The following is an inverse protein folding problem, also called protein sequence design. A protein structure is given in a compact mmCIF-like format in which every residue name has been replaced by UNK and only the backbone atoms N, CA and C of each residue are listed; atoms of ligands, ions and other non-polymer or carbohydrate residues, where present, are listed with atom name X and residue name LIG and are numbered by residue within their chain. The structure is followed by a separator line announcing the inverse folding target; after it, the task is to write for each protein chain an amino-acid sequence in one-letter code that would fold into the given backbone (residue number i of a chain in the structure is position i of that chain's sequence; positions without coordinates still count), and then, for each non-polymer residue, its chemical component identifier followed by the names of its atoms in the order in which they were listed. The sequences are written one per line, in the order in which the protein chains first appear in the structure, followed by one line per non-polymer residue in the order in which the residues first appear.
data_IF_590154356607
#
_entry.id   IF_590154356607
#
_cell.length_a   1.000
_cell.length_b   1.000
_cell.length_c   1.000
_cell.angle_alpha   90.00
_cell.angle_beta   90.00
_cell.angle_gamma   90.00
#
_symmetry.space_group_name_H-M   'P 1'
#
loop_
_entity.id
_entity.type
_entity.pdbx_description
1 polymer ?
#
# COMPACT_ATOMS: atom_id res chain seq x y z
N UNK A 1 1.06 -14.56 0.08
CA UNK A 1 0.78 -13.22 -0.67
C UNK A 1 -0.66 -12.91 -1.19
N UNK A 2 -1.14 -11.96 -0.33
CA UNK A 2 -2.02 -11.14 -0.26
C UNK A 2 -2.50 -9.77 -1.12
N UNK A 3 -3.71 -10.08 -1.67
CA UNK A 3 -3.69 -8.81 -2.47
C UNK A 3 -4.91 -7.97 -1.74
N UNK A 4 -5.24 -6.72 -1.58
CA UNK A 4 -6.24 -5.40 -0.84
C UNK A 4 -6.18 -4.31 -2.01
N UNK A 5 -7.99 -4.69 -2.50
CA UNK A 5 -8.13 -3.41 -3.39
C UNK A 5 -8.39 -2.05 -2.45
N UNK A 6 -7.97 -1.45 -2.65
CA UNK A 6 -8.60 0.01 -1.67
C UNK A 6 -8.69 1.23 -2.63
N UNK A 7 -8.66 0.63 -3.75
CA UNK A 7 -9.45 1.81 -4.98
C UNK A 7 -10.33 3.15 -4.58
N UNK A 8 -11.63 1.97 -3.95
CA UNK A 8 -12.70 2.41 -3.26
C UNK A 8 -12.52 3.46 -2.21
N UNK A 9 -11.62 3.27 -1.48
CA UNK A 9 -11.44 4.36 -0.36
C UNK A 9 -10.36 5.99 -1.16
N UNK A 10 -10.01 6.00 -2.26
CA UNK A 10 -9.48 6.99 -2.94
C UNK A 10 -8.19 7.94 -2.03
N UNK A 11 -8.45 8.67 -1.48
CA UNK A 11 -7.51 9.40 -0.31
C UNK A 11 -7.35 9.15 1.12
N UNK A 12 -8.25 7.72 1.64
CA UNK A 12 -8.58 7.18 2.95
C UNK A 12 -7.75 5.76 2.92
N UNK A 13 -6.87 5.64 1.91
CA UNK A 13 -6.48 4.27 1.54
C UNK A 13 -5.47 4.07 2.65
N UNK A 14 -4.50 5.32 3.05
CA UNK A 14 -3.48 5.30 3.92
C UNK A 14 -3.75 4.69 5.70
N UNK A 15 -5.00 4.98 6.21
CA UNK A 15 -5.75 4.52 6.94
C UNK A 15 -5.49 2.91 7.17
N UNK A 16 -6.30 2.69 6.35
CA UNK A 16 -6.50 1.28 5.85
C UNK A 16 -5.39 0.33 5.71
N UNK A 17 -4.53 0.50 4.62
CA UNK A 17 -2.99 -0.12 4.74
C UNK A 17 -2.82 0.12 5.76
N UNK A 18 -2.52 0.93 6.94
CA UNK A 18 -1.62 0.96 8.25
C UNK A 18 -3.05 -0.33 8.93
N UNK A 19 -4.12 -0.49 9.03
CA UNK A 19 -4.48 -1.20 10.08
C UNK A 19 -4.55 -2.54 9.60
N UNK A 20 -4.38 -2.85 8.32
CA UNK A 20 -4.17 -4.11 7.43
C UNK A 20 -2.47 -4.75 7.92
N UNK A 21 -2.11 -3.56 7.41
CA UNK A 21 -0.55 -4.10 7.96
C UNK A 21 -0.39 -4.42 9.21
N UNK A 22 -1.00 -3.86 10.68
CA UNK A 22 -0.90 -3.68 11.71
C UNK A 22 -1.94 -5.25 11.96
N UNK A 23 -3.12 -5.22 11.68
CA UNK A 23 -3.66 -6.13 12.76
C UNK A 23 -3.87 -7.76 11.93
N UNK A 24 -3.65 -7.56 10.43
CA UNK A 24 -3.89 -8.49 9.42
C UNK A 24 -2.65 -9.43 8.48
N UNK A 25 -1.37 -8.38 8.38
CA UNK A 25 -0.28 -9.37 8.29
C UNK A 25 0.12 -9.56 8.84
N UNK A 26 1.07 -11.20 8.48
CA UNK A 26 2.15 -11.84 9.27
C UNK A 26 3.51 -11.08 9.32
N UNK A 27 4.38 -11.72 10.13
CA UNK A 27 5.33 -11.23 9.78
C UNK A 27 6.50 -12.51 8.37
N UNK A 28 7.16 -11.72 7.58
CA UNK A 28 7.51 -12.25 6.59
C UNK A 28 6.33 -12.13 5.29
N UNK A 29 5.11 -11.59 5.53
CA UNK A 29 3.86 -11.86 4.84
C UNK A 29 4.10 -10.35 3.63
N UNK A 30 4.18 -11.18 2.39
CA UNK A 30 3.70 -10.54 1.06
C UNK A 30 2.95 -9.40 0.82
N UNK A 31 2.41 -8.18 0.98
CA UNK A 31 1.30 -8.00 0.94
C UNK A 31 0.81 -7.05 -0.57
N UNK A 32 0.44 -6.97 -1.10
CA UNK A 32 -0.52 -6.39 -2.23
C UNK A 32 -1.51 -5.00 -2.56
N UNK A 33 -0.90 -4.00 -2.26
CA UNK A 33 -2.23 -3.06 -2.28
C UNK A 33 -2.25 -2.11 -3.53
N UNK A 34 -3.74 -2.39 -3.87
CA UNK A 34 -4.18 -1.25 -5.19
C UNK A 34 -4.93 -0.39 -5.16
N UNK A 35 -4.50 0.67 -5.43
CA UNK A 35 -5.27 2.05 -4.70
C UNK A 35 -5.01 3.01 -5.99
N UNK A 36 -6.03 4.08 -6.15
CA UNK A 36 -6.36 4.99 -7.07
C UNK A 36 -5.60 6.43 -6.68
N UNK A 37 -4.90 6.96 -7.67
CA UNK A 37 -3.69 7.98 -7.48
C UNK A 37 -4.53 8.94 -8.48
N UNK A 38 -4.63 10.40 -7.90
CA UNK A 38 -5.17 11.19 -8.85
C UNK A 38 -3.43 11.52 -8.99
N UNK A 39 -2.83 11.98 -7.85
CA UNK A 39 -1.45 12.79 -8.06
C UNK A 39 -0.37 11.82 -7.54
N UNK A 40 0.84 11.87 -7.81
CA UNK A 40 1.79 11.34 -7.21
C UNK A 40 1.79 11.33 -5.41
N UNK A 41 1.29 12.67 -4.72
CA UNK A 41 1.60 12.28 -3.40
C UNK A 41 1.45 11.26 -2.97
N UNK A 42 -0.05 10.63 -2.85
CA UNK A 42 -0.14 9.23 -1.99
C UNK A 42 0.84 8.19 -2.55
N UNK A 43 1.97 8.07 -2.95
CA UNK A 43 2.71 6.57 -3.59
C UNK A 43 3.54 6.97 -2.29
N UNK A 44 4.31 8.49 -2.37
CA UNK A 44 5.38 8.58 -1.21
C UNK A 44 4.43 8.48 0.22
N UNK A 45 3.90 8.59 0.82
CA UNK A 45 3.19 8.77 1.72
C UNK A 45 2.81 6.85 2.04
N UNK A 46 2.71 6.36 1.22
CA UNK A 46 2.38 5.15 1.14
C UNK A 46 3.85 4.78 1.60
N UNK A 47 4.72 4.86 0.81
CA UNK A 47 6.46 4.90 1.28
C UNK A 47 6.88 5.23 2.66
N UNK A 48 6.50 6.36 3.42
CA UNK A 48 6.92 6.70 4.37
C UNK A 48 6.35 5.66 5.38
N UNK A 49 4.71 5.67 5.06
CA UNK A 49 3.88 4.65 6.23
C UNK A 49 4.32 3.42 5.92
N UNK A 50 5.04 2.43 5.14
CA UNK A 50 5.32 1.01 5.41
C UNK A 50 7.00 1.27 5.81
N UNK A 51 7.57 2.49 5.63
CA UNK A 51 8.57 2.89 6.33
C UNK A 51 8.65 2.68 8.27
N UNK A 52 7.35 3.52 8.25
CA UNK A 52 7.33 3.72 9.89
C UNK A 52 6.36 2.62 10.64
N UNK A 53 5.96 1.65 9.61
CA UNK A 53 5.58 0.23 10.10
C UNK A 53 6.50 -0.75 10.09
N UNK A 54 7.77 -0.27 9.87
CA UNK A 54 8.92 -1.24 10.05
C UNK A 54 8.98 -2.16 8.92
N UNK A 55 8.24 -2.08 7.90
CA UNK A 55 7.90 -3.20 7.12
C UNK A 55 8.90 -2.62 5.72
N UNK A 56 9.05 -3.38 4.88
CA UNK A 56 10.07 -3.46 3.44
C UNK A 56 9.09 -2.99 2.06
N UNK A 57 9.40 -2.02 1.92
CA UNK A 57 8.68 -1.83 0.35
C UNK A 57 9.56 -2.50 -1.09
N UNK A 58 9.41 -3.60 -1.29
CA UNK A 58 9.38 -4.26 -2.42
C UNK A 58 9.78 -3.81 -3.78
N UNK A 59 8.25 -3.16 -4.26
CA UNK A 59 7.92 -3.14 -5.45
C UNK A 59 7.11 -1.55 -5.44
N UNK A 60 6.82 -0.47 -6.70
CA UNK A 60 6.00 0.23 -6.53
C UNK A 60 5.85 0.35 -8.31
N UNK A 61 4.67 0.11 -8.64
CA UNK A 61 4.46 0.24 -9.85
C UNK A 61 2.86 0.74 -10.16
N UNK A 62 3.01 1.37 -11.55
CA UNK A 62 2.16 2.30 -11.85
C UNK A 62 1.22 1.04 -13.09
N UNK A 63 0.28 1.32 -13.00
CA UNK A 63 -0.52 -0.06 -13.47
C UNK A 63 -0.80 0.57 -14.69
N UNK A 64 -1.74 1.77 -14.47
CA UNK A 64 -2.46 2.68 -15.75
C UNK A 64 -2.19 4.51 -15.22
N UNK A 65 -3.05 5.57 -16.11
CA UNK A 65 -2.70 7.01 -15.22
C UNK A 65 -3.27 6.97 -14.06
N UNK A 66 -4.03 6.27 -13.48
CA UNK A 66 -4.85 6.09 -11.88
C UNK A 66 -4.32 5.09 -11.03
N UNK A 67 -4.19 4.14 -11.50
CA UNK A 67 -4.08 2.77 -10.39
C UNK A 67 -2.87 2.32 -10.44
N UNK A 68 -2.62 2.58 -8.94
CA UNK A 68 -1.15 2.19 -8.59
C UNK A 68 -0.90 0.97 -8.16
N UNK A 69 0.12 0.20 -7.59
CA UNK A 69 0.32 -1.07 -6.80
C UNK A 69 1.32 -1.10 -6.40
N UNK A 70 1.46 -1.33 -4.97
CA UNK A 70 2.81 -1.50 -3.87
C UNK A 70 2.59 -2.67 -3.60
N UNK A 71 3.95 -3.14 -3.18
CA UNK A 71 4.27 -4.46 -2.95
C UNK A 71 5.24 -4.26 -1.78
N UNK A 72 4.33 -4.45 -0.54
CA UNK A 72 4.85 -4.33 0.84
C UNK A 72 5.43 -6.16 1.53
N UNK A 73 6.06 -5.81 2.43
CA UNK A 73 6.70 -7.09 3.03
C UNK A 73 6.76 -6.78 4.47
N UNK A 74 6.42 -7.41 5.65
CA UNK A 74 5.78 -7.12 7.13
C UNK A 74 7.08 -8.06 7.53
#
# INVERSE_FOLDING_TARGET
MKRYDLRHLKENFAGRMSEIIKNEAVNGEVLIFLFEIGDFTPVQQSADLVKDLGCELMNSLKFNEADWTIVVKK
#
